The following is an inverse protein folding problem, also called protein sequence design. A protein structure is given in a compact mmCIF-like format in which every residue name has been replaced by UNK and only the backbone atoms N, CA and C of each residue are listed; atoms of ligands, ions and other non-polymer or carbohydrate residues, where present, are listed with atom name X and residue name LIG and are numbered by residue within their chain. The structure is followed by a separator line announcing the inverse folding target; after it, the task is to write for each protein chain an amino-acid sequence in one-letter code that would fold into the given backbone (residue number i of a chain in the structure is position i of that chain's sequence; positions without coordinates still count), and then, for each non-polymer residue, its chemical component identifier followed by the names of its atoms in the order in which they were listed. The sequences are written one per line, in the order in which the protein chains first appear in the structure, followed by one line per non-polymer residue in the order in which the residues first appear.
data_IF_356333257160
#
_entry.id   IF_356333257160
#
_cell.length_a   1.000
_cell.length_b   1.000
_cell.length_c   1.000
_cell.angle_alpha   90.00
_cell.angle_beta   90.00
_cell.angle_gamma   90.00
#
_symmetry.space_group_name_H-M   'P 1'
#
loop_
_entity.id
_entity.type
_entity.pdbx_description
1 polymer ?
#
# COMPACT_ATOMS: atom_id res chain seq x y z
N UNK A 1 -62.26 36.03 5.60
CA UNK A 1 -61.07 34.69 6.04
C UNK A 1 -60.50 35.30 4.46
N UNK A 2 -59.05 35.50 5.12
CA UNK A 2 -58.31 35.91 3.90
C UNK A 2 -56.99 35.35 4.59
N UNK A 3 -56.36 33.95 4.60
CA UNK A 3 -55.47 33.47 5.41
C UNK A 3 -54.36 33.86 4.72
N UNK A 4 -53.20 35.01 5.61
CA UNK A 4 -52.27 35.40 5.24
C UNK A 4 -51.04 34.03 5.07
N UNK A 5 -50.59 33.77 4.29
CA UNK A 5 -49.20 32.84 4.22
C UNK A 5 -48.42 33.59 4.61
N UNK A 6 -47.68 33.56 5.64
CA UNK A 6 -46.36 34.40 6.08
C UNK A 6 -45.06 33.15 6.02
N UNK A 7 -44.57 33.29 4.45
CA UNK A 7 -43.39 32.58 4.15
C UNK A 7 -42.43 33.26 4.97
N UNK A 8 -41.94 32.23 5.62
CA UNK A 8 -40.80 32.24 6.52
C UNK A 8 -39.77 31.82 5.55
N UNK A 9 -39.00 32.72 5.20
CA UNK A 9 -37.32 31.99 4.32
C UNK A 9 -36.59 31.88 5.72
N UNK A 10 -36.59 30.68 6.10
CA UNK A 10 -35.24 30.63 7.11
C UNK A 10 -34.49 30.73 5.84
N UNK A 11 -33.71 31.64 5.82
CA UNK A 11 -32.34 31.43 5.39
C UNK A 11 -31.47 30.62 6.45
N UNK A 12 -31.35 29.54 6.32
CA UNK A 12 -30.42 28.90 6.81
C UNK A 12 -29.21 29.20 5.98
N UNK A 13 -28.39 30.14 6.35
CA UNK A 13 -27.17 30.22 6.89
C UNK A 13 -26.12 29.20 7.35
N UNK A 14 -25.92 28.37 6.30
CA UNK A 14 -24.78 27.47 6.35
C UNK A 14 -23.49 28.18 6.54
N UNK A 15 -23.36 28.57 8.06
CA UNK A 15 -21.64 28.74 8.02
C UNK A 15 -20.89 27.56 7.46
N UNK A 16 -20.36 27.91 6.05
CA UNK A 16 -19.14 27.03 5.79
C UNK A 16 -18.06 27.22 6.79
N UNK A 17 -17.98 26.97 7.95
CA UNK A 17 -17.37 27.02 8.78
C UNK A 17 -15.99 26.13 8.06
N UNK A 18 -15.04 26.90 7.79
CA UNK A 18 -13.42 26.10 6.81
C UNK A 18 -13.21 25.17 7.90
N UNK A 19 -13.37 24.02 7.51
CA UNK A 19 -13.17 22.54 8.08
C UNK A 19 -11.52 23.07 7.83
N UNK A 20 -10.73 22.33 9.45
CA UNK A 20 -9.47 21.92 9.54
C UNK A 20 -9.25 20.90 9.03
N UNK A 21 -8.51 20.38 8.21
CA UNK A 21 -7.66 19.37 7.92
C UNK A 21 -6.45 19.37 9.15
N UNK A 22 -7.04 17.45 9.22
CA UNK A 22 -5.78 16.99 10.56
C UNK A 22 -4.64 16.50 9.96
N UNK A 23 -3.75 17.15 10.30
CA UNK A 23 -2.30 16.95 10.28
C UNK A 23 -1.31 16.67 11.32
N UNK A 24 -1.69 15.43 11.78
CA UNK A 24 -1.02 14.98 13.27
C UNK A 24 0.58 14.89 13.31
N UNK A 25 1.14 14.85 11.97
CA UNK A 25 2.66 15.13 12.15
C UNK A 25 3.05 16.09 12.34
N UNK A 26 3.89 16.39 13.03
CA UNK A 26 4.56 18.03 13.25
C UNK A 26 5.01 18.55 12.68
N UNK A 27 6.12 17.59 11.57
CA UNK A 27 6.93 17.90 10.61
C UNK A 27 6.28 18.79 9.34
N UNK A 28 5.25 17.88 9.50
CA UNK A 28 4.37 17.64 8.21
C UNK A 28 3.51 18.94 8.16
N UNK A 29 2.97 19.59 9.31
CA UNK A 29 2.32 20.85 9.96
C UNK A 29 3.17 21.71 9.75
N UNK A 30 4.58 21.86 10.15
CA UNK A 30 5.56 22.80 10.19
C UNK A 30 6.16 22.98 8.71
N UNK A 31 6.23 22.40 8.03
CA UNK A 31 6.06 21.87 6.04
C UNK A 31 4.95 23.28 6.05
N UNK A 32 3.68 22.80 6.28
CA UNK A 32 2.93 23.38 5.51
C UNK A 32 2.30 24.30 6.24
N UNK A 33 2.91 25.44 7.05
CA UNK A 33 2.43 26.37 7.70
C UNK A 33 3.58 27.30 7.73
N UNK A 34 5.05 26.90 7.59
CA UNK A 34 6.33 27.87 8.22
C UNK A 34 7.22 27.83 6.85
N UNK A 35 6.78 26.57 5.89
CA UNK A 35 7.87 26.89 4.45
C UNK A 35 7.12 27.13 2.66
N UNK A 36 8.06 27.81 2.59
CA UNK A 36 7.35 27.83 0.67
C UNK A 36 7.66 26.23 0.63
N UNK A 37 6.46 25.69 0.40
CA UNK A 37 5.83 24.61 -0.03
C UNK A 37 4.94 24.41 -1.39
N UNK A 38 4.41 25.63 -1.91
CA UNK A 38 3.42 25.42 -2.85
C UNK A 38 4.23 26.36 -3.69
N UNK A 39 3.99 25.26 -5.50
CA UNK A 39 4.01 26.53 -6.61
C UNK A 39 2.99 27.00 -7.08
N UNK A 40 2.77 28.20 -7.05
CA UNK A 40 1.96 28.98 -7.52
C UNK A 40 1.71 29.51 -8.81
N UNK A 41 2.97 29.62 -9.77
CA UNK A 41 2.89 30.20 -10.75
C UNK A 41 3.73 28.99 -11.86
N UNK A 42 3.69 27.95 -11.44
CA UNK A 42 4.29 26.63 -12.29
C UNK A 42 5.73 27.02 -12.78
N UNK A 43 6.78 27.38 -12.17
CA UNK A 43 7.92 27.69 -12.39
C UNK A 43 9.05 26.46 -12.27
N UNK A 44 8.11 26.16 -11.23
CA UNK A 44 8.91 24.52 -10.53
C UNK A 44 10.01 24.78 -9.30
N UNK A 45 9.57 26.39 -8.36
CA UNK A 45 10.52 26.40 -7.50
C UNK A 45 8.71 27.07 -6.48
N UNK A 46 9.10 26.53 -4.85
CA UNK A 46 7.98 26.81 -4.28
C UNK A 46 8.40 28.65 -3.99
N UNK A 47 7.22 29.11 -4.04
CA UNK A 47 6.95 30.28 -3.36
C UNK A 47 5.71 31.39 -2.00
N UNK A 48 5.25 30.01 -1.76
CA UNK A 48 4.57 30.40 -0.80
C UNK A 48 4.02 28.72 -0.02
N UNK A 49 3.64 28.92 1.44
CA UNK A 49 2.99 28.23 2.10
C UNK A 49 1.76 27.87 1.79
N UNK A 50 1.01 27.12 2.40
CA UNK A 50 -0.10 26.50 2.22
C UNK A 50 -1.38 27.54 3.33
N UNK A 51 -0.67 27.63 4.46
CA UNK A 51 -1.63 28.66 5.42
C UNK A 51 -1.96 29.98 4.96
N UNK A 52 -2.64 30.14 3.64
CA UNK A 52 -3.16 31.79 3.01
C UNK A 52 -3.56 32.61 3.91
N UNK A 53 -4.29 31.99 5.36
CA UNK A 53 -4.87 32.94 6.21
C UNK A 53 -3.90 33.50 7.58
N UNK A 54 -2.64 32.11 7.77
CA UNK A 54 -2.03 32.74 8.79
C UNK A 54 -2.45 32.65 9.88
N UNK A 55 -3.28 31.43 9.99
CA UNK A 55 -3.84 31.53 11.33
C UNK A 55 -3.14 29.99 11.93
N UNK A 56 -2.32 29.57 11.54
CA UNK A 56 -1.57 28.10 12.13
C UNK A 56 -2.51 27.03 11.89
N UNK A 57 -3.22 26.95 11.04
CA UNK A 57 -4.04 25.85 10.81
C UNK A 57 -4.15 25.64 9.45
N UNK A 58 -4.67 24.48 8.58
CA UNK A 58 -4.71 24.39 7.24
C UNK A 58 -6.02 23.87 7.31
N UNK A 59 -7.23 24.65 6.71
CA UNK A 59 -8.50 24.90 6.15
C UNK A 59 -8.32 23.89 4.84
N UNK A 60 -9.92 23.12 4.80
CA UNK A 60 -9.86 22.29 3.70
C UNK A 60 -9.53 23.47 2.51
N UNK A 61 -9.87 24.35 2.21
CA UNK A 61 -10.33 25.63 1.13
C UNK A 61 -8.85 25.54 0.39
N UNK A 62 -7.98 25.89 1.90
CA UNK A 62 -6.18 25.98 1.69
C UNK A 62 -5.82 24.58 1.06
N UNK A 63 -6.04 23.64 1.64
CA UNK A 63 -5.41 22.62 0.68
C UNK A 63 -5.97 22.31 -0.80
N UNK A 64 -7.51 22.49 -0.78
CA UNK A 64 -7.85 22.12 -2.63
C UNK A 64 -7.63 22.96 -3.34
N UNK A 65 -6.94 24.25 -2.83
CA UNK A 65 -6.18 25.06 -3.61
C UNK A 65 -5.23 24.91 -4.17
N UNK A 66 -4.06 23.91 -3.52
CA UNK A 66 -2.41 24.00 -3.71
C UNK A 66 -2.80 22.49 -5.06
N UNK A 67 -2.18 22.65 -6.33
CA UNK A 67 -1.70 22.23 -7.00
C UNK A 67 -0.87 21.58 -7.13
N UNK A 68 0.76 21.76 -6.54
CA UNK A 68 2.15 21.48 -6.60
C UNK A 68 2.38 21.88 -5.39
N UNK A 69 3.17 20.85 -4.67
CA UNK A 69 3.52 20.67 -3.32
C UNK A 69 4.99 20.17 -2.74
N UNK A 70 5.71 20.38 -2.51
CA UNK A 70 7.44 19.75 -1.94
C UNK A 70 7.50 20.41 -0.71
N UNK A 71 7.34 19.23 0.09
CA UNK A 71 7.52 18.93 1.60
C UNK A 71 9.05 18.13 1.87
N UNK A 72 9.71 18.47 0.96
CA UNK A 72 11.08 17.47 1.00
C UNK A 72 12.11 17.78 2.01
N UNK A 73 12.68 17.44 2.54
CA UNK A 73 14.18 17.10 3.61
C UNK A 73 13.55 17.88 4.85
N UNK A 74 12.10 17.55 5.25
CA UNK A 74 11.71 17.89 6.49
C UNK A 74 11.52 17.31 7.44
N UNK A 75 12.19 15.83 7.03
CA UNK A 75 12.04 14.70 8.59
C UNK A 75 10.64 14.37 8.91
N UNK A 76 9.96 14.38 7.62
CA UNK A 76 8.31 13.51 7.99
C UNK A 76 7.93 12.30 8.21
N UNK A 77 7.85 12.12 9.16
CA UNK A 77 7.44 10.53 9.38
C UNK A 77 5.66 10.04 8.88
N UNK A 78 4.57 10.71 8.71
CA UNK A 78 3.49 10.54 8.26
C UNK A 78 2.89 12.33 7.31
N UNK A 79 2.21 11.75 6.12
CA UNK A 79 1.52 12.73 5.29
C UNK A 79 0.28 12.12 5.78
N UNK A 80 -0.29 11.74 6.93
CA UNK A 80 -1.17 11.92 7.16
C UNK A 80 -2.12 13.39 6.99
N UNK A 81 -3.91 13.82 6.34
CA UNK A 81 -4.12 14.56 6.13
C UNK A 81 -3.45 15.12 4.61
N UNK A 82 -2.89 14.62 3.53
CA UNK A 82 -2.77 14.74 2.26
C UNK A 82 -3.53 14.65 1.48
N UNK A 83 -4.82 13.43 1.70
CA UNK A 83 -5.93 13.34 1.42
C UNK A 83 -7.12 14.62 1.02
N UNK A 84 -6.75 15.27 1.67
CA UNK A 84 -7.63 16.87 1.83
C UNK A 84 -6.98 17.66 0.60
N UNK A 85 -5.98 17.49 -0.15
CA UNK A 85 -5.35 17.99 -0.91
C UNK A 85 -5.45 17.36 -2.42
N UNK A 86 -7.42 17.42 -2.60
CA UNK A 86 -7.73 16.81 -3.85
C UNK A 86 -7.41 17.67 -5.20
N UNK A 87 -7.12 18.38 -5.18
CA UNK A 87 -6.63 18.69 -6.38
C UNK A 87 -5.11 19.12 -6.75
N UNK A 88 -4.17 17.93 -5.71
CA UNK A 88 -3.00 18.38 -6.37
C UNK A 88 -2.82 17.19 -7.57
N UNK A 89 -1.46 17.76 -8.02
CA UNK A 89 -1.28 17.59 -9.45
C UNK A 89 0.38 16.81 -9.31
N UNK A 90 0.98 17.51 -8.46
CA UNK A 90 2.63 17.33 -8.46
C UNK A 90 2.61 17.18 -6.59
N UNK A 91 3.18 16.15 -6.22
CA UNK A 91 3.87 16.05 -5.02
C UNK A 91 5.36 15.64 -4.87
N UNK A 92 6.20 16.70 -4.26
CA UNK A 92 7.80 16.06 -3.75
C UNK A 92 7.29 15.68 -2.54
N UNK A 93 8.09 14.65 -2.03
CA UNK A 93 8.09 14.72 -0.05
C UNK A 93 9.61 13.56 -0.31
N UNK A 94 10.65 14.12 -1.39
CA UNK A 94 12.05 13.25 -1.00
C UNK A 94 12.52 13.90 0.38
N UNK A 95 13.49 12.47 0.40
CA UNK A 95 14.58 13.02 1.97
C UNK A 95 13.44 13.21 3.34
N UNK A 96 12.57 11.85 3.43
CA UNK A 96 12.07 12.03 4.64
C UNK A 96 11.98 10.77 5.54
N UNK A 97 11.03 10.81 6.28
CA UNK A 97 11.55 9.32 7.32
C UNK A 97 9.74 8.83 7.02
N UNK A 98 9.25 8.95 5.73
CA UNK A 98 7.55 8.24 5.67
C UNK A 98 8.07 6.74 6.18
N UNK A 99 7.14 6.11 6.77
CA UNK A 99 6.89 5.11 7.23
C UNK A 99 5.72 4.22 5.68
N UNK A 100 4.77 5.02 5.71
CA UNK A 100 3.42 5.12 4.78
C UNK A 100 3.41 6.17 3.97
N UNK A 101 2.99 5.83 2.64
CA UNK A 101 2.58 7.16 1.65
C UNK A 101 1.16 6.43 0.82
N UNK A 102 -0.17 6.76 1.41
CA UNK A 102 -1.46 6.71 0.80
C UNK A 102 -1.55 8.30 0.39
N UNK A 103 -1.83 7.65 -1.18
CA UNK A 103 -2.08 8.56 -2.33
C UNK A 103 -3.77 8.31 -2.77
N UNK A 104 -4.42 7.24 -2.33
CA UNK A 104 -5.16 6.48 -3.01
C UNK A 104 -6.32 7.69 -3.13
N UNK A 105 -6.52 8.84 -2.51
CA UNK A 105 -7.55 9.74 -2.88
C UNK A 105 -7.43 11.06 -3.80
N UNK A 106 -5.96 11.34 -3.94
CA UNK A 106 -5.32 12.07 -4.56
C UNK A 106 -5.19 11.87 -6.48
N UNK A 107 -6.19 11.59 -6.75
CA UNK A 107 -6.49 11.21 -8.20
C UNK A 107 -5.98 11.52 -8.80
N UNK A 108 -6.08 13.54 -8.75
CA UNK A 108 -5.17 14.17 -9.63
C UNK A 108 -3.76 14.05 -10.05
N UNK A 109 -2.90 13.46 -9.41
CA UNK A 109 -1.41 13.23 -9.36
C UNK A 109 -1.22 13.07 -10.31
N UNK A 110 -0.28 14.11 -11.26
CA UNK A 110 0.45 13.53 -12.41
C UNK A 110 1.71 13.33 -12.28
N UNK A 111 2.11 13.75 -11.38
CA UNK A 111 3.78 13.87 -10.71
C UNK A 111 4.16 13.95 -9.56
N UNK A 112 4.54 12.48 -8.63
CA UNK A 112 5.42 12.32 -7.52
C UNK A 112 7.05 11.89 -7.73
N UNK A 113 7.47 12.62 -6.68
CA UNK A 113 8.60 12.06 -6.07
C UNK A 113 8.72 11.95 -4.90
N UNK A 114 9.40 10.79 -4.74
CA UNK A 114 9.46 10.27 -2.81
C UNK A 114 10.54 9.52 -3.17
N UNK A 115 11.35 9.26 -3.54
CA UNK A 115 12.83 8.87 -3.11
C UNK A 115 13.61 9.19 -2.04
N UNK A 116 14.25 8.27 -1.62
CA UNK A 116 15.13 8.19 -0.11
C UNK A 116 14.21 8.49 1.00
N UNK A 117 13.39 7.39 1.37
CA UNK A 117 12.35 6.68 2.56
C UNK A 117 12.61 5.71 2.28
N UNK A 118 13.45 5.43 3.39
CA UNK A 118 13.90 4.25 3.20
C UNK A 118 13.39 3.33 4.09
N UNK A 119 12.32 3.76 4.76
CA UNK A 119 11.02 3.27 5.64
C UNK A 119 9.45 2.21 5.32
N UNK A 120 9.46 3.14 3.94
CA UNK A 120 8.28 2.79 3.22
C UNK A 120 8.76 1.47 2.43
N UNK A 121 7.70 0.47 2.87
CA UNK A 121 7.61 -0.81 2.22
C UNK A 121 6.65 -1.34 1.30
N UNK A 122 5.77 -0.45 1.00
CA UNK A 122 4.82 -0.22 -0.27
C UNK A 122 4.66 0.56 -0.99
N UNK A 123 4.54 0.88 -1.99
CA UNK A 123 3.92 2.03 -2.97
C UNK A 123 2.60 1.41 -3.34
N UNK A 124 1.67 2.12 -3.68
CA UNK A 124 0.49 1.71 -4.21
C UNK A 124 -0.40 3.15 -5.36
N UNK A 125 -0.24 2.92 -6.47
CA UNK A 125 -0.33 3.77 -7.35
C UNK A 125 -1.67 3.51 -8.67
N UNK A 126 -1.95 2.64 -7.82
CA UNK A 126 -3.33 2.01 -8.12
C UNK A 126 -4.75 3.10 -9.03
N UNK A 127 -4.57 4.02 -7.70
CA UNK A 127 -5.73 5.04 -7.95
C UNK A 127 -5.41 6.05 -8.84
N UNK A 128 -4.02 6.26 -8.87
CA UNK A 128 -3.78 7.38 -9.33
C UNK A 128 -3.49 7.18 -11.34
N UNK A 129 -5.08 7.69 -11.76
CA UNK A 129 -4.80 7.10 -13.18
C UNK A 129 -4.14 7.99 -14.06
N UNK A 130 -4.22 9.16 -13.35
CA UNK A 130 -3.09 10.26 -14.38
C UNK A 130 -1.83 10.56 -14.35
N UNK A 131 -0.99 9.40 -13.72
CA UNK A 131 0.30 9.17 -13.66
C UNK A 131 1.20 9.32 -14.91
N UNK A 132 2.40 10.47 -15.03
CA UNK A 132 2.92 10.71 -15.96
C UNK A 132 4.73 11.07 -15.63
N UNK A 133 4.72 11.06 -14.38
CA UNK A 133 6.41 10.73 -13.79
C UNK A 133 5.93 10.27 -11.90
N UNK A 134 7.17 9.33 -11.53
CA UNK A 134 7.53 8.53 -10.90
C UNK A 134 8.61 8.67 -10.48
N UNK A 135 9.01 9.45 -9.25
CA UNK A 135 10.48 9.23 -9.28
C UNK A 135 10.35 8.53 -7.25
N UNK A 136 11.07 7.42 -7.05
CA UNK A 136 10.73 6.51 -5.83
C UNK A 136 12.01 5.65 -6.15
N UNK A 137 13.09 5.52 -6.42
CA UNK A 137 14.29 5.41 -6.40
C UNK A 137 14.78 5.41 -5.10
N UNK A 138 15.76 4.92 -4.25
CA UNK A 138 16.45 4.98 -3.01
C UNK A 138 15.36 4.45 -2.02
N UNK A 139 14.43 3.79 -2.04
CA UNK A 139 13.75 3.14 -1.36
C UNK A 139 13.76 1.91 -0.39
N UNK A 140 15.25 2.07 0.35
CA UNK A 140 15.74 0.85 0.47
C UNK A 140 14.80 -0.74 1.09
N UNK A 141 13.86 -0.16 2.09
CA UNK A 141 12.82 -1.32 2.46
C UNK A 141 11.77 -1.85 1.47
N UNK A 142 11.71 -0.74 0.61
CA UNK A 142 10.62 -0.67 -0.48
C UNK A 142 10.17 -2.46 -1.10
N UNK A 143 9.52 -3.03 -1.01
CA UNK A 143 9.28 -4.30 -1.40
C UNK A 143 8.32 -4.50 -2.75
N UNK A 144 7.31 -3.75 -2.39
CA UNK A 144 6.51 -3.83 -3.46
C UNK A 144 6.31 -2.60 -4.15
N UNK A 145 5.77 -2.17 -5.14
CA UNK A 145 5.26 -1.14 -6.27
C UNK A 145 4.13 -1.59 -6.90
N UNK A 146 3.21 -1.08 -7.25
CA UNK A 146 2.10 -1.14 -7.48
C UNK A 146 1.80 0.17 -8.85
N UNK A 147 1.95 0.18 -9.97
CA UNK A 147 1.38 1.08 -10.88
C UNK A 147 0.22 0.32 -11.71
N UNK A 148 -0.16 -0.73 -11.79
CA UNK A 148 -1.57 -1.20 -12.23
C UNK A 148 -2.79 -0.30 -12.23
N UNK A 149 -2.66 1.23 -12.89
CA UNK A 149 -3.50 2.28 -12.75
C UNK A 149 -4.42 2.40 -14.35
N UNK A 150 -4.07 1.31 -15.31
CA UNK A 150 -4.72 1.74 -16.32
C UNK A 150 -3.84 2.96 -17.37
N UNK A 151 -2.71 3.23 -16.98
CA UNK A 151 -1.91 4.74 -17.61
C UNK A 151 -0.80 4.18 -17.62
N UNK A 152 -0.58 2.73 -18.02
CA UNK A 152 1.44 2.76 -17.87
C UNK A 152 2.03 3.28 -19.30
N UNK A 153 0.55 3.08 -20.48
CA UNK A 153 1.31 4.01 -21.31
C UNK A 153 2.21 5.42 -21.73
N UNK A 154 1.23 6.75 -20.85
CA UNK A 154 1.20 7.48 -20.49
C UNK A 154 2.50 7.86 -19.63
N UNK A 155 2.86 6.78 -18.70
CA UNK A 155 3.98 7.47 -17.76
C UNK A 155 5.22 7.30 -18.09
N UNK A 156 5.81 8.62 -18.59
CA UNK A 156 6.74 8.77 -19.33
C UNK A 156 8.06 8.42 -18.49
N UNK A 157 8.27 8.30 -17.23
CA UNK A 157 9.11 8.76 -16.52
C UNK A 157 8.67 7.62 -15.25
N UNK A 158 9.58 6.65 -14.46
CA UNK A 158 9.69 5.75 -13.65
C UNK A 158 10.94 5.64 -13.34
N UNK A 159 11.24 6.11 -11.98
CA UNK A 159 12.64 5.80 -11.66
C UNK A 159 12.42 5.08 -10.13
N UNK A 160 12.63 3.58 -10.35
CA UNK A 160 12.41 2.47 -8.64
C UNK A 160 13.59 1.75 -8.55
N UNK A 161 15.06 2.13 -9.13
CA UNK A 161 16.37 1.34 -8.75
C UNK A 161 16.65 1.78 -7.78
N UNK A 162 17.82 1.96 -7.12
CA UNK A 162 18.27 1.81 -5.83
C UNK A 162 17.14 1.06 -4.62
N UNK A 163 16.49 0.35 -4.92
CA UNK A 163 15.14 -0.28 -3.94
C UNK A 163 15.69 -1.98 -3.45
N UNK A 164 16.63 -1.92 -2.71
CA UNK A 164 16.70 -3.52 -2.78
C UNK A 164 16.25 -4.75 -2.58
N UNK A 165 14.89 -4.34 -1.71
CA UNK A 165 14.17 -5.27 -1.85
C UNK A 165 13.18 -5.50 -2.64
N UNK A 166 12.99 -4.37 -3.77
CA UNK A 166 12.15 -4.28 -4.54
C UNK A 166 12.13 -5.81 -5.49
N UNK A 167 10.87 -6.41 -5.51
CA UNK A 167 11.27 -7.71 -6.39
C UNK A 167 10.11 -7.47 -7.35
N UNK A 168 9.39 -6.97 -7.39
CA UNK A 168 8.05 -7.00 -8.39
C UNK A 168 7.69 -5.33 -8.33
N UNK A 169 7.34 -5.05 -9.50
CA UNK A 169 6.20 -4.01 -10.35
C UNK A 169 5.34 -4.42 -10.99
N UNK A 170 4.23 -4.16 -10.07
CA UNK A 170 3.11 -4.58 -11.15
C UNK A 170 2.02 -3.32 -11.84
N UNK A 171 1.94 -4.38 -12.97
CA UNK A 171 1.88 -3.32 -14.20
C UNK A 171 0.57 -3.73 -15.14
N UNK A 172 0.10 -2.64 -15.95
CA UNK A 172 -1.04 -3.24 -16.90
C UNK A 172 -0.70 -4.13 -17.40
N UNK A 173 0.55 -3.75 -18.57
CA UNK A 173 1.05 -4.65 -19.38
C UNK A 173 2.35 -5.18 -19.76
N UNK A 174 2.77 -6.51 -18.92
CA UNK A 174 4.44 -6.76 -18.80
C UNK A 174 4.87 -6.67 -20.02
N UNK A 175 4.56 -6.76 -21.12
CA UNK A 175 4.73 -6.84 -22.93
C UNK A 175 5.68 -5.02 -22.89
N UNK A 176 4.75 -4.30 -22.61
CA UNK A 176 4.84 -2.44 -22.70
C UNK A 176 5.87 -2.45 -21.42
N UNK A 177 5.93 -2.80 -20.39
CA UNK A 177 6.81 -2.57 -19.41
C UNK A 177 8.17 -2.95 -19.59
N UNK A 178 8.17 -4.29 -20.39
CA UNK A 178 9.18 -4.77 -20.47
C UNK A 178 10.09 -4.31 -21.78
N UNK A 179 9.44 -3.57 -22.74
CA UNK A 179 9.73 -2.92 -23.86
C UNK A 179 10.87 -1.47 -23.62
N UNK A 180 10.36 -1.25 -22.14
CA UNK A 180 10.85 0.36 -21.89
C UNK A 180 12.36 -0.05 -21.29
N UNK A 181 13.13 1.59 -21.55
CA UNK A 181 14.56 1.37 -20.88
C UNK A 181 15.22 2.10 -20.17
N UNK A 182 15.93 1.77 -19.07
CA UNK A 182 16.87 2.83 -18.04
C UNK A 182 17.70 3.37 -18.85
N UNK A 183 18.01 4.74 -19.34
CA UNK A 183 18.64 5.47 -19.98
C UNK A 183 18.41 6.78 -20.42
N UNK A 184 19.16 7.70 -21.24
CA UNK A 184 18.59 9.01 -21.82
C UNK A 184 17.36 8.81 -22.73
N UNK A 185 16.22 9.50 -22.26
CA UNK A 185 15.05 9.82 -23.02
C UNK A 185 14.55 9.65 -24.32
N UNK A 186 13.37 9.67 -24.41
CA UNK A 186 12.74 10.20 -24.15
C UNK A 186 11.58 9.28 -23.04
N UNK A 187 11.34 8.08 -22.29
CA UNK A 187 10.76 7.44 -21.64
C UNK A 187 12.19 6.49 -20.82
N UNK A 188 11.68 6.62 -19.29
CA UNK A 188 12.66 6.27 -18.97
C UNK A 188 12.37 5.17 -17.69
N UNK A 189 12.09 3.84 -17.65
CA UNK A 189 11.96 2.98 -16.65
C UNK A 189 12.98 1.77 -16.27
N UNK A 190 13.61 2.82 -15.00
CA UNK A 190 14.63 2.27 -13.91
C UNK A 190 14.71 1.76 -12.94
N UNK A 191 14.59 0.15 -12.94
CA UNK A 191 15.01 -0.60 -12.20
C UNK A 191 15.92 -1.50 -11.93
N UNK A 192 15.83 -2.45 -10.82
CA UNK A 192 17.01 -3.59 -10.49
C UNK A 192 16.60 -4.41 -11.48
N UNK A 193 18.16 -4.87 -11.69
CA UNK A 193 18.12 -6.05 -12.86
C UNK A 193 17.63 -7.10 -12.19
N UNK A 194 17.13 -7.38 -11.28
CA UNK A 194 16.69 -8.80 -10.95
C UNK A 194 15.32 -8.15 -10.62
N UNK A 195 14.56 -7.15 -10.54
CA UNK A 195 13.18 -6.76 -10.00
C UNK A 195 12.00 -7.62 -11.62
N UNK A 196 11.14 -7.80 -11.08
CA UNK A 196 10.30 -7.99 -12.56
C UNK A 196 9.39 -7.37 -12.65
N UNK A 197 8.79 -7.12 -13.69
CA UNK A 197 7.21 -6.65 -14.01
C UNK A 197 6.72 -7.72 -14.05
N UNK A 198 5.01 -7.44 -13.27
CA UNK A 198 4.25 -8.33 -13.93
C UNK A 198 3.00 -7.56 -13.80
N UNK A 199 1.62 -8.63 -13.84
CA UNK A 199 0.00 -7.97 -14.25
C UNK A 199 -0.29 -8.69 -12.51
N UNK A 200 0.58 -8.93 -11.98
CA UNK A 200 0.32 -9.91 -10.74
C UNK A 200 1.05 -9.95 -9.74
N UNK A 201 1.12 -9.02 -9.20
CA UNK A 201 3.04 -8.96 -7.94
C UNK A 201 2.49 -9.73 -6.51
N UNK A 202 0.99 -10.08 -5.92
CA UNK A 202 0.66 -11.16 -5.57
C UNK A 202 1.95 -11.63 -4.65
N UNK A 203 2.23 -11.15 -3.67
CA UNK A 203 3.43 -11.47 -2.50
C UNK A 203 2.98 -12.82 -2.13
N UNK A 204 3.33 -14.18 -2.31
CA UNK A 204 2.98 -14.80 -2.13
C UNK A 204 3.84 -16.44 -2.83
N UNK A 205 5.32 -15.98 -2.82
CA UNK A 205 6.68 -16.98 -2.72
C UNK A 205 6.95 -17.22 -4.81
N UNK A 206 8.18 -16.98 -4.79
CA UNK A 206 8.69 -17.85 -5.72
C UNK A 206 7.49 -19.00 -6.19
N UNK A 207 6.98 -18.92 -7.51
CA UNK A 207 6.69 -19.64 -8.52
C UNK A 207 6.29 -21.17 -7.78
N UNK A 208 5.54 -21.03 -6.95
CA UNK A 208 5.30 -22.76 -5.86
C UNK A 208 4.22 -22.31 -5.36
N UNK A 209 3.24 -23.26 -6.20
CA UNK A 209 1.78 -23.48 -5.83
C UNK A 209 2.10 -23.43 -4.15
N UNK A 210 1.21 -22.39 -3.48
CA UNK A 210 0.80 -22.49 -2.20
C UNK A 210 0.12 -23.32 -1.73
N UNK A 211 0.35 -24.48 -1.36
CA UNK A 211 -0.02 -25.79 -1.38
C UNK A 211 -0.52 -25.26 0.13
N UNK A 212 -1.51 -24.21 0.29
CA UNK A 212 -2.44 -24.23 1.42
C UNK A 212 -3.72 -25.38 2.05
N UNK A 213 -3.51 -26.01 3.02
CA UNK A 213 -4.88 -26.70 3.07
C UNK A 213 -5.32 -26.26 4.33
N UNK A 214 -6.78 -26.51 4.55
CA UNK A 214 -7.02 -26.35 6.14
C UNK A 214 -7.76 -27.66 6.95
N UNK A 215 -7.96 -28.06 8.10
CA UNK A 215 -8.03 -28.50 9.11
C UNK A 215 -9.67 -29.08 9.70
N UNK A 216 -10.34 -29.67 9.65
CA UNK A 216 -11.67 -29.82 10.07
C UNK A 216 -11.73 -30.97 10.50
N UNK A 217 -12.81 -31.24 11.64
CA UNK A 217 -13.19 -30.05 12.48
C UNK A 217 -12.55 -29.78 13.15
N UNK A 218 -12.24 -28.22 13.90
CA UNK A 218 -11.00 -27.71 14.67
C UNK A 218 -12.59 -27.30 15.53
N UNK A 219 -12.40 -27.17 16.94
CA UNK A 219 -12.18 -28.99 17.53
C UNK A 219 -12.18 -30.17 16.77
N UNK A 220 -11.69 -31.11 16.75
CA UNK A 220 -11.66 -32.34 16.92
C UNK A 220 -11.86 -33.25 17.65
N UNK A 221 -13.03 -34.67 17.52
CA UNK A 221 -13.14 -35.82 18.74
C UNK A 221 -12.37 -37.10 18.27
N UNK A 222 -12.78 -37.25 17.40
CA UNK A 222 -11.99 -38.72 16.56
C UNK A 222 -11.41 -38.44 15.42
N UNK A 223 -11.39 -37.95 14.30
CA UNK A 223 -11.56 -38.02 13.18
C UNK A 223 -11.17 -36.72 12.95
N UNK A 224 -9.87 -36.30 12.31
CA UNK A 224 -9.07 -35.02 11.29
C UNK A 224 -9.38 -35.40 9.76
N UNK A 225 -9.77 -34.34 9.32
CA UNK A 225 -9.72 -34.39 7.83
C UNK A 225 -9.06 -33.24 7.56
N UNK A 226 -8.67 -32.97 6.21
CA UNK A 226 -7.58 -32.63 5.31
C UNK A 226 -8.43 -31.72 4.04
N UNK A 227 -8.52 -30.37 4.14
CA UNK A 227 -8.92 -29.80 2.32
C UNK A 227 -8.45 -30.14 1.42
N UNK A 228 -9.21 -31.43 0.39
CA UNK A 228 -8.83 -32.08 -0.40
C UNK A 228 -8.26 -30.82 -1.49
N UNK A 229 -7.45 -31.53 -2.16
CA UNK A 229 -6.99 -31.15 -3.95
C UNK A 229 -5.42 -31.15 -3.48
N UNK A 230 -4.88 -31.72 -2.83
CA UNK A 230 -3.38 -32.13 -2.23
C UNK A 230 -2.87 -33.53 -2.43
N UNK A 231 -1.73 -33.79 -3.41
CA UNK A 231 -1.30 -35.34 -3.02
C UNK A 231 -0.35 -35.10 -1.94
N UNK A 232 -1.35 -36.03 -0.70
CA UNK A 232 -0.18 -35.77 0.75
C UNK A 232 0.69 -37.43 0.06
N UNK A 233 2.08 -36.82 0.09
CA UNK A 233 3.24 -37.77 0.56
C UNK A 233 3.34 -38.69 1.76
N UNK A 234 3.42 -37.57 2.90
CA UNK A 234 3.47 -38.00 4.09
C UNK A 234 2.63 -36.53 5.60
N UNK A 235 2.09 -37.25 5.84
CA UNK A 235 1.27 -36.34 7.01
C UNK A 235 1.84 -37.24 8.50
N UNK A 236 2.10 -35.78 9.43
CA UNK A 236 2.43 -36.02 10.52
C UNK A 236 1.89 -35.34 11.75
N UNK A 237 1.42 -35.80 12.50
CA UNK A 237 0.89 -35.28 14.14
C UNK A 237 2.15 -35.28 15.36
N UNK A 238 1.94 -34.02 15.23
CA UNK A 238 3.04 -33.80 16.37
C UNK A 238 2.20 -32.86 17.89
N UNK A 239 2.63 -33.33 18.72
CA UNK A 239 2.69 -32.34 20.35
C UNK A 239 2.87 -31.15 20.65
N UNK A 240 2.50 -30.21 21.44
CA UNK A 240 3.20 -28.85 21.53
C UNK A 240 4.67 -28.91 21.74
N UNK A 241 5.43 -29.27 22.44
CA UNK A 241 6.39 -30.14 22.24
C UNK A 241 7.46 -30.35 21.61
N UNK A 242 7.18 -30.42 20.22
CA UNK A 242 7.67 -31.34 18.44
C UNK A 242 7.80 -32.94 19.12
N UNK A 243 7.10 -33.55 19.88
CA UNK A 243 7.23 -35.11 19.67
C UNK A 243 6.26 -35.74 18.59
N UNK A 244 6.97 -36.17 17.50
CA UNK A 244 6.05 -37.32 16.89
C UNK A 244 5.08 -37.83 17.60
N UNK A 245 3.57 -38.07 17.41
CA UNK A 245 2.70 -38.62 17.62
C UNK A 245 1.88 -39.32 17.03
N UNK A 246 1.72 -39.26 15.59
CA UNK A 246 1.22 -39.87 15.00
C UNK A 246 1.60 -39.76 13.27
N UNK A 247 1.30 -40.45 12.07
CA UNK A 247 1.83 -40.85 10.95
C UNK A 247 0.38 -41.04 10.34
N UNK A 248 0.15 -40.59 9.12
CA UNK A 248 -1.11 -40.69 8.38
C UNK A 248 -0.79 -40.81 6.57
N UNK A 249 -1.26 -41.70 4.94
CA UNK A 249 -1.28 -41.09 3.95
C UNK A 249 -2.31 -40.91 3.55
N UNK A 250 -3.61 -40.58 4.17
CA UNK A 250 -4.87 -40.11 3.78
C UNK A 250 -5.03 -38.92 4.45
N UNK A 251 -6.05 -38.21 4.06
CA UNK A 251 -6.62 -36.75 4.24
C UNK A 251 -7.42 -37.18 5.11
N UNK A 252 -7.34 -38.30 6.14
CA UNK A 252 -8.56 -38.91 6.94
C UNK A 252 -7.93 -38.99 8.02
N UNK A 253 -7.58 -38.51 9.46
CA UNK A 253 -7.03 -39.50 9.97
C UNK A 253 -7.72 -39.15 11.42
N UNK A 254 -7.30 -40.70 12.21
CA UNK A 254 -7.73 -41.11 13.21
C UNK A 254 -6.98 -40.13 14.32
N UNK A 255 -7.96 -39.23 14.98
CA UNK A 255 -6.97 -38.77 16.54
C UNK A 255 -7.61 -38.95 17.48
N UNK A 256 -8.35 -39.77 18.08
CA UNK A 256 -9.17 -40.68 18.95
C UNK A 256 -8.52 -41.21 20.14
N UNK A 257 -7.01 -41.44 19.99
CA UNK A 257 -5.73 -41.74 20.82
C UNK A 257 -5.38 -40.56 21.43
N UNK A 258 -5.37 -39.12 21.00
CA UNK A 258 -5.20 -38.25 21.33
C UNK A 258 -5.25 -37.58 22.80
N UNK A 259 -5.22 -37.26 24.05
CA UNK A 259 -5.60 -36.49 24.97
C UNK A 259 -6.06 -35.52 24.31
N UNK A 260 -7.07 -34.52 25.36
CA UNK A 260 -7.86 -33.20 24.79
C UNK A 260 -6.54 -32.25 25.34
N UNK A 261 -6.43 -31.20 24.35
CA UNK A 261 -5.08 -30.35 23.75
C UNK A 261 -4.94 -29.96 23.06
N UNK A 262 -3.87 -29.21 22.63
CA UNK A 262 -3.59 -28.32 21.41
C UNK A 262 -2.42 -29.69 20.65
N UNK A 263 -2.45 -29.40 19.30
CA UNK A 263 -1.71 -30.32 18.21
C UNK A 263 -1.12 -29.54 17.07
N UNK A 264 -0.73 -30.50 16.32
CA UNK A 264 0.03 -29.44 15.29
C UNK A 264 -0.28 -31.24 14.19
N UNK A 265 -0.68 -30.70 12.92
CA UNK A 265 -0.78 -31.19 12.15
C UNK A 265 0.40 -30.39 10.42
N UNK A 266 1.62 -31.15 10.03
CA UNK A 266 2.74 -31.49 9.44
C UNK A 266 2.41 -32.12 8.25
N UNK A 267 1.94 -31.45 6.65
CA UNK A 267 2.23 -32.07 5.56
C UNK A 267 3.31 -31.85 4.66
N UNK A 268 4.05 -32.79 4.12
CA UNK A 268 4.95 -32.36 3.28
C UNK A 268 4.79 -33.09 1.72
N UNK A 269 4.88 -31.68 1.64
CA UNK A 269 4.54 -31.71 -0.39
C UNK A 269 5.17 -31.34 -1.18
N UNK A 270 6.42 -32.10 -2.13
CA UNK A 270 7.50 -31.61 -2.90
C UNK A 270 8.58 -31.08 -2.40
N UNK A 271 9.03 -31.58 -1.10
CA UNK A 271 10.12 -31.15 -0.09
C UNK A 271 9.85 -30.44 0.85
N UNK A 272 8.21 -29.05 0.62
CA UNK A 272 8.24 -28.46 1.79
C UNK A 272 7.05 -28.83 2.70
N UNK A 273 6.98 -28.13 3.96
CA UNK A 273 6.23 -28.75 5.26
C UNK A 273 5.50 -27.53 5.14
N UNK A 274 4.34 -28.08 5.53
CA UNK A 274 3.39 -27.02 6.17
C UNK A 274 2.63 -27.41 7.18
N UNK A 275 2.54 -26.29 8.29
CA UNK A 275 2.10 -27.51 9.70
C UNK A 275 1.09 -25.99 9.76
N UNK A 276 -0.47 -26.97 10.38
CA UNK A 276 -1.62 -26.54 11.23
C UNK A 276 -1.52 -26.58 12.69
N UNK A 277 -1.93 -25.88 13.36
CA UNK A 277 -2.75 -26.17 14.75
C UNK A 277 -4.32 -26.67 14.97
N UNK A 278 -4.36 -27.37 15.67
CA UNK A 278 -5.83 -27.88 15.87
C UNK A 278 -6.11 -28.31 17.10
N UNK A 279 -7.45 -28.18 17.58
CA UNK A 279 -7.67 -28.97 19.05
C UNK A 279 -8.51 -30.09 18.98
N UNK A 280 -7.69 -30.85 19.81
CA UNK A 280 -8.96 -32.27 20.28
C UNK A 280 -9.61 -31.68 21.01
N UNK A 281 -10.81 -31.71 21.44
CA UNK A 281 -11.79 -31.68 22.20
C UNK A 281 -11.51 -33.26 23.66
#
# INVERSE_FOLDING_TARGET
MKQLYFLCCLLSFSFLNAQNVTIPDANFKNALVNTQCVDTDGDGNPDTDVDLNNDGEIQLTEAEAVLSLDVSFQNIVSLEGIASFSNLITLFCTDNDLIELDLSENISLENIGCWDNDEIVTLDFSANVNLVSLECDSNGSLEYLNIQNGNNENLTLMWADNSSNLQCIQVDDVTYANSQTCGDDPIVWCKEPYTVYSENCSLGVSNAELISFSVYPNPVTDTLKLSPGVAYQNIEIYSMQGQLLATAKSNVIDVSRLSSGFFFVSVTVDGKTITKKFIKA
#
